data_IF_214314757156
#
_entry.id   IF_214314757156
#
_cell.length_a   1.000
_cell.length_b   1.000
_cell.length_c   1.000
_cell.angle_alpha   90.00
_cell.angle_beta   90.00
_cell.angle_gamma   90.00
#
_symmetry.space_group_name_H-M   'P 1'
#
loop_
_entity.id
_entity.type
_entity.pdbx_description
1 polymer ?
#
# COMPACT_ATOMS: atom_id res chain seq x y z
N UNK A 1 -17.24 -6.44 9.58
CA UNK A 1 -15.39 -6.55 9.08
C UNK A 1 -15.23 -6.06 7.64
N UNK A 2 -14.59 -5.20 7.46
CA UNK A 2 -14.24 -4.43 6.05
C UNK A 2 -12.71 -4.85 5.59
N UNK A 3 -12.24 -4.71 4.35
CA UNK A 3 -11.22 -5.78 3.81
C UNK A 3 -10.90 -4.37 2.66
N UNK A 4 -9.39 -3.94 2.37
CA UNK A 4 -9.22 -3.68 1.17
C UNK A 4 -7.95 -4.21 0.85
N UNK A 5 -8.03 -4.46 -0.63
CA UNK A 5 -7.35 -4.67 -1.12
C UNK A 5 -6.69 -4.05 -2.61
N UNK A 6 -5.44 -3.77 -3.20
CA UNK A 6 -4.67 -3.50 -4.08
C UNK A 6 -3.55 -3.37 -5.10
N UNK A 7 -3.49 -3.37 -6.04
CA UNK A 7 -2.55 -3.59 -6.43
C UNK A 7 -1.68 -2.58 -7.15
N UNK A 8 -0.49 -2.39 -7.37
CA UNK A 8 0.03 -1.17 -7.66
C UNK A 8 0.71 -1.45 -9.25
N UNK A 9 0.57 -0.68 -10.16
CA UNK A 9 1.37 -1.22 -11.96
C UNK A 9 3.05 -0.49 -11.49
N UNK A 10 3.71 -1.79 -11.43
CA UNK A 10 4.98 -1.23 -11.06
C UNK A 10 5.71 0.09 -11.89
N UNK A 11 5.67 -0.39 -13.24
CA UNK A 11 6.53 0.96 -14.04
C UNK A 11 5.60 1.97 -14.19
N UNK A 12 4.51 2.25 -13.98
CA UNK A 12 3.62 3.84 -13.12
C UNK A 12 4.07 4.18 -11.78
N UNK A 13 4.73 3.27 -10.92
CA UNK A 13 4.86 3.56 -9.44
C UNK A 13 5.79 3.85 -9.37
N UNK A 14 6.82 3.48 -9.99
CA UNK A 14 8.22 4.02 -10.22
C UNK A 14 8.73 4.96 -11.00
N UNK A 15 7.78 5.88 -12.12
CA UNK A 15 7.86 6.34 -12.72
C UNK A 15 7.31 7.78 -11.57
N UNK A 16 6.04 7.53 -11.20
CA UNK A 16 5.67 8.22 -10.66
C UNK A 16 5.98 8.48 -8.93
N UNK A 17 6.11 8.12 -8.33
CA UNK A 17 6.43 7.66 -7.05
C UNK A 17 8.07 8.16 -6.92
N UNK A 18 8.55 9.26 -5.87
CA UNK A 18 9.62 9.36 -5.53
C UNK A 18 10.56 8.36 -5.04
N UNK A 19 10.11 7.94 -4.32
CA UNK A 19 10.84 6.70 -3.83
C UNK A 19 10.68 5.57 -3.81
N UNK A 20 9.87 4.91 -5.06
CA UNK A 20 9.58 3.69 -5.93
C UNK A 20 8.36 3.06 -4.89
N UNK A 21 8.41 1.90 -5.43
CA UNK A 21 7.33 1.11 -5.20
C UNK A 21 7.47 0.51 -4.01
N UNK A 22 8.38 -0.05 -3.13
CA UNK A 22 8.12 -0.49 -1.84
C UNK A 22 7.73 1.05 -0.89
N UNK A 23 8.38 1.89 -1.03
CA UNK A 23 7.66 3.15 -0.01
C UNK A 23 6.38 3.65 -0.63
N UNK A 24 5.96 2.98 -1.92
CA UNK A 24 4.49 3.49 -2.10
C UNK A 24 4.03 2.23 -1.68
N UNK A 25 3.83 1.06 -1.05
CA UNK A 25 2.53 0.15 -0.18
C UNK A 25 2.91 0.65 1.05
N UNK A 26 4.13 1.54 1.23
CA UNK A 26 4.27 1.62 2.92
C UNK A 26 3.63 2.94 2.97
N UNK A 27 2.99 4.28 2.18
CA UNK A 27 2.53 5.50 2.35
C UNK A 27 1.27 4.98 2.28
N UNK A 28 0.98 4.37 1.47
CA UNK A 28 -1.04 3.79 1.34
C UNK A 28 -1.16 3.04 2.69
N UNK A 29 -0.03 2.25 3.28
CA UNK A 29 -0.26 1.50 4.53
C UNK A 29 -0.81 2.09 5.99
N UNK A 30 0.53 3.61 5.65
CA UNK A 30 0.56 4.41 6.94
C UNK A 30 -1.00 5.74 6.43
N UNK A 31 -1.33 5.21 5.62
CA UNK A 31 -2.54 5.88 5.36
C UNK A 31 -3.75 5.80 5.58
N UNK A 32 -3.62 4.42 4.89
CA UNK A 32 -4.72 3.55 5.62
C UNK A 32 -4.90 3.26 7.37
N UNK A 33 -3.69 3.44 7.93
CA UNK A 33 -3.98 2.99 9.41
C UNK A 33 -4.60 4.34 10.21
N UNK A 34 -4.91 5.49 9.29
CA UNK A 34 -5.19 6.80 9.89
C UNK A 34 -6.54 6.27 9.97
N UNK A 35 -7.14 5.32 9.54
CA UNK A 35 -8.55 5.39 8.78
C UNK A 35 -9.00 3.93 9.43
N UNK A 36 -7.90 3.28 10.75
CA UNK A 36 -8.46 2.00 11.30
C UNK A 36 -8.23 0.86 10.66
N UNK A 37 -7.53 0.91 9.17
CA UNK A 37 -7.38 -0.38 8.61
C UNK A 37 -5.83 -0.65 8.96
N UNK A 38 -5.05 -1.67 9.26
CA UNK A 38 -4.28 -2.14 9.75
C UNK A 38 -3.82 -3.62 8.78
N UNK A 39 -2.84 -3.51 7.90
CA UNK A 39 -2.44 -4.55 7.50
C UNK A 39 -1.89 -5.95 7.98
N UNK A 40 -2.80 -6.65 8.35
CA UNK A 40 -2.97 -7.95 8.82
C UNK A 40 -1.75 -8.93 7.53
N UNK A 41 -0.60 -9.15 8.09
CA UNK A 41 -0.12 -10.21 7.10
C UNK A 41 -0.78 -11.25 7.77
N UNK A 42 -1.24 -12.39 7.06
CA UNK A 42 -1.64 -13.76 7.63
C UNK A 42 -2.28 -14.48 6.16
N UNK A 43 -2.46 -14.39 4.83
CA UNK A 43 -2.26 -14.83 3.80
C UNK A 43 -1.19 -15.07 2.89
N UNK A 44 -0.33 -15.77 3.08
CA UNK A 44 1.00 -15.81 2.27
C UNK A 44 0.67 -15.90 0.90
#
# INVERSE_FOLDING_TARGET
>A
MYAISFDLVVADTEKNHPKGVAQAYFDIGSTLRKFGFERVQGSL
#
